data_IF_905034950506
#
_entry.id   IF_905034950506
#
_cell.length_a   1.000
_cell.length_b   1.000
_cell.length_c   1.000
_cell.angle_alpha   90.00
_cell.angle_beta   90.00
_cell.angle_gamma   90.00
#
_symmetry.space_group_name_H-M   'P 1'
#
loop_
_entity.id
_entity.type
_entity.pdbx_description
1 polymer ?
#
# COMPACT_ATOMS: atom_id res chain seq x y z
N UNK A 1 -26.95 -14.51 -10.08
CA UNK A 1 -27.68 -13.53 -8.91
C UNK A 1 -27.85 -12.30 -9.38
N UNK A 2 -28.49 -11.31 -8.74
CA UNK A 2 -28.32 -9.82 -8.37
C UNK A 2 -27.49 -9.55 -7.42
N UNK A 3 -26.46 -8.51 -7.83
CA UNK A 3 -25.87 -7.98 -6.83
C UNK A 3 -25.95 -6.06 -7.01
N UNK A 4 -25.94 -5.65 -5.13
CA UNK A 4 -25.86 -4.48 -5.75
C UNK A 4 -24.59 -3.94 -5.09
N UNK A 5 -23.70 -3.38 -5.63
CA UNK A 5 -22.51 -3.04 -5.03
C UNK A 5 -22.83 -1.40 -4.49
N UNK A 6 -22.42 -1.25 -3.33
CA UNK A 6 -22.77 0.34 -2.74
C UNK A 6 -21.24 1.29 -3.31
N UNK A 7 -21.07 2.21 -3.63
CA UNK A 7 -19.76 2.98 -3.82
C UNK A 7 -19.02 2.59 -5.24
N UNK A 8 -18.66 3.60 -6.11
CA UNK A 8 -18.39 3.33 -7.47
C UNK A 8 -16.91 3.98 -7.38
N UNK A 9 -15.93 4.34 -6.15
CA UNK A 9 -14.74 4.45 -6.12
C UNK A 9 -13.95 2.98 -7.07
N UNK A 10 -12.83 2.93 -6.90
CA UNK A 10 -12.01 1.94 -7.91
C UNK A 10 -11.77 0.42 -7.11
N UNK A 11 -12.22 0.21 -5.89
CA UNK A 11 -12.78 -0.92 -5.32
C UNK A 11 -13.82 -1.77 -5.89
N UNK A 12 -15.11 -0.36 -6.17
CA UNK A 12 -16.42 -1.00 -6.32
C UNK A 12 -16.82 -0.97 -7.72
N UNK A 13 -15.72 -0.35 -8.08
CA UNK A 13 -15.96 -1.00 -9.42
C UNK A 13 -15.64 -2.04 -10.50
N UNK A 14 -14.14 -2.18 -9.84
CA UNK A 14 -13.15 -3.29 -10.20
C UNK A 14 -14.40 -4.37 -9.56
N UNK A 15 -14.60 -5.13 -8.33
CA UNK A 15 -15.59 -5.67 -8.03
C UNK A 15 -16.69 -5.42 -8.83
N UNK A 16 -17.36 -5.07 -9.72
CA UNK A 16 -18.34 -4.91 -10.46
C UNK A 16 -18.15 -5.43 -11.62
N UNK A 17 -17.24 -5.57 -11.83
CA UNK A 17 -16.54 -5.91 -13.53
C UNK A 17 -16.00 -7.31 -13.10
N UNK A 18 -15.22 -7.54 -11.86
CA UNK A 18 -15.29 -8.97 -11.57
C UNK A 18 -16.64 -9.93 -11.41
N UNK A 19 -17.27 -9.33 -10.37
CA UNK A 19 -18.72 -9.90 -10.09
C UNK A 19 -19.79 -10.42 -11.83
N UNK A 20 -19.89 -9.00 -12.72
CA UNK A 20 -20.34 -9.04 -13.89
C UNK A 20 -19.43 -10.17 -14.75
N UNK A 21 -17.95 -10.19 -15.32
CA UNK A 21 -17.53 -11.21 -15.45
C UNK A 21 -17.85 -12.51 -15.10
N UNK A 22 -18.07 -12.92 -13.85
CA UNK A 22 -18.68 -14.21 -13.11
C UNK A 22 -19.74 -14.72 -13.60
N UNK A 23 -20.74 -13.88 -14.53
CA UNK A 23 -22.03 -14.30 -14.96
C UNK A 23 -23.00 -13.51 -13.93
N UNK A 24 -22.57 -12.58 -12.86
CA UNK A 24 -23.76 -11.77 -12.11
C UNK A 24 -24.62 -10.70 -12.77
N UNK A 25 -25.57 -10.47 -12.57
CA UNK A 25 -26.30 -9.13 -12.95
C UNK A 25 -25.81 -8.08 -11.60
N UNK A 26 -25.36 -7.00 -11.98
CA UNK A 26 -24.28 -6.06 -10.81
C UNK A 26 -24.80 -4.60 -11.19
N UNK A 27 -25.38 -4.02 -9.90
CA UNK A 27 -25.89 -3.22 -9.92
C UNK A 27 -25.29 -1.99 -9.13
N UNK A 28 -24.49 -0.82 -9.74
CA UNK A 28 -23.46 -0.27 -9.23
C UNK A 28 -24.36 1.15 -8.24
N UNK A 29 -24.20 1.62 -7.31
CA UNK A 29 -25.34 2.83 -6.52
C UNK A 29 -24.07 3.61 -5.84
N UNK A 30 -24.01 4.92 -6.66
CA UNK A 30 -22.91 5.83 -5.92
C UNK A 30 -23.94 7.14 -5.32
N UNK A 31 -23.73 7.88 -4.45
CA UNK A 31 -23.99 9.13 -3.84
C UNK A 31 -23.60 10.06 -4.47
N UNK A 32 -22.43 9.87 -5.02
CA UNK A 32 -21.86 11.43 -6.34
C UNK A 32 -22.54 11.56 -7.46
N UNK A 33 -22.18 12.27 -7.92
CA UNK A 33 -22.82 12.36 -9.69
C UNK A 33 -22.04 11.41 -10.58
N UNK A 34 -20.76 10.91 -9.96
CA UNK A 34 -19.91 10.36 -11.03
C UNK A 34 -18.73 9.56 -10.07
N UNK A 35 -18.13 8.44 -10.86
CA UNK A 35 -17.58 7.14 -10.01
C UNK A 35 -15.91 8.34 -10.06
N UNK A 36 -15.42 7.51 -8.31
CA UNK A 36 -14.52 7.73 -8.16
C UNK A 36 -13.93 9.43 -7.44
N UNK A 37 -15.10 9.97 -7.18
CA UNK A 37 -15.61 11.60 -6.94
C UNK A 37 -14.92 11.94 -5.96
N UNK A 38 -14.24 10.68 -4.60
CA UNK A 38 -13.29 10.81 -2.98
C UNK A 38 -12.31 10.52 -2.97
N UNK A 39 -12.51 9.47 -2.34
CA UNK A 39 -11.19 8.77 -1.79
C UNK A 39 -10.10 8.49 -3.37
N UNK A 40 -10.90 8.30 -4.24
CA UNK A 40 -10.24 7.47 -5.15
C UNK A 40 -9.80 8.49 -6.85
N UNK A 41 -10.47 9.87 -6.04
CA UNK A 41 -10.05 10.99 -7.37
C UNK A 41 -8.57 11.59 -7.12
N UNK A 42 -7.90 11.40 -5.96
CA UNK A 42 -6.77 12.12 -5.73
C UNK A 42 -5.68 11.14 -4.53
N UNK A 43 -5.68 10.31 -5.33
CA UNK A 43 -5.08 9.33 -4.10
C UNK A 43 -3.76 9.37 -4.60
N UNK A 44 -2.35 9.18 -4.03
CA UNK A 44 -0.96 8.96 -4.88
C UNK A 44 -0.54 8.09 -6.16
N UNK A 45 -2.15 7.03 -6.22
CA UNK A 45 -1.74 6.45 -7.23
C UNK A 45 -0.89 5.21 -7.17
N UNK A 46 -0.19 5.20 -6.00
CA UNK A 46 1.24 4.06 -5.67
C UNK A 46 0.65 2.84 -5.72
N UNK A 47 1.13 1.91 -6.40
CA UNK A 47 0.73 -0.16 -6.22
C UNK A 47 1.99 -0.48 -5.77
N UNK A 48 1.83 -0.69 -4.61
CA UNK A 48 3.80 -1.03 -4.01
C UNK A 48 3.29 -2.18 -3.38
N UNK A 49 3.38 -3.47 -4.11
CA UNK A 49 2.96 -4.74 -3.45
C UNK A 49 4.07 -5.36 -2.62
N UNK A 50 5.69 -5.11 -2.38
CA UNK A 50 6.45 -5.37 -1.44
C UNK A 50 6.43 -4.88 -0.04
N UNK A 51 5.66 -3.97 -0.06
CA UNK A 51 5.30 -2.90 1.28
C UNK A 51 4.09 -3.27 2.19
N UNK A 52 3.64 -4.08 1.42
CA UNK A 52 2.53 -4.47 2.47
C UNK A 52 3.01 -5.08 4.25
N UNK A 53 2.32 -4.52 5.35
CA UNK A 53 2.69 -5.10 6.17
C UNK A 53 1.61 -5.14 7.42
N UNK A 54 1.35 -5.92 8.61
CA UNK A 54 0.21 -5.58 9.46
C UNK A 54 0.32 -4.48 10.34
N UNK A 55 -0.98 -3.79 10.24
CA UNK A 55 -0.40 -2.57 11.41
C UNK A 55 -0.37 -3.04 12.96
N UNK A 56 -1.05 -4.01 12.79
CA UNK A 56 -0.46 -4.34 14.65
C UNK A 56 0.72 -5.49 14.33
N UNK A 57 2.09 -4.10 14.35
CA UNK A 57 3.28 -5.04 14.56
C UNK A 57 3.51 -4.88 15.80
N UNK A 58 4.69 -5.73 16.29
CA UNK A 58 4.89 -5.88 17.94
C UNK A 58 5.50 -4.69 18.41
N UNK A 59 6.21 -3.78 17.84
CA UNK A 59 6.11 -2.22 18.57
C UNK A 59 5.03 -1.64 18.47
N UNK A 60 4.35 -1.54 17.85
CA UNK A 60 2.66 -0.66 17.94
C UNK A 60 2.39 -0.31 19.46
N UNK A 61 2.44 -1.15 20.35
CA UNK A 61 2.08 -0.83 21.86
C UNK A 61 2.76 0.20 22.33
N UNK A 62 4.43 0.03 22.28
CA UNK A 62 5.16 1.03 22.84
C UNK A 62 4.74 1.93 21.81
N UNK A 63 5.05 2.03 20.91
CA UNK A 63 4.84 3.38 19.78
C UNK A 63 3.77 4.07 20.23
N UNK A 64 2.64 3.56 20.71
CA UNK A 64 1.32 4.28 20.87
C UNK A 64 1.40 5.17 21.89
N UNK A 65 2.01 4.21 23.29
CA UNK A 65 1.96 4.71 24.41
C UNK A 65 2.98 6.43 24.38
N UNK A 66 4.09 5.89 23.38
CA UNK A 66 4.78 7.40 23.18
C UNK A 66 3.94 8.48 22.24
N UNK A 67 2.91 8.12 21.70
CA UNK A 67 1.66 8.71 20.63
C UNK A 67 1.03 9.70 21.49
N UNK A 68 0.77 8.84 22.31
CA UNK A 68 -0.12 9.42 23.15
C UNK A 68 0.01 11.15 24.04
N UNK A 69 1.43 11.26 23.94
CA UNK A 69 2.00 12.63 24.57
C UNK A 69 2.29 13.10 23.30
N UNK A 70 2.52 12.69 22.12
CA UNK A 70 3.12 13.60 21.11
C UNK A 70 1.63 14.83 20.79
N UNK A 71 2.64 15.87 20.38
CA UNK A 71 1.15 17.22 19.81
C UNK A 71 0.87 16.95 18.55
N UNK A 72 1.66 16.33 17.66
CA UNK A 72 1.69 15.99 16.20
C UNK A 72 1.53 14.22 16.02
N UNK A 73 0.39 13.82 16.87
CA UNK A 73 0.28 12.11 17.07
C UNK A 73 0.17 11.33 15.97
N UNK A 74 0.30 10.37 15.12
CA UNK A 74 -0.21 9.99 13.85
C UNK A 74 -1.21 8.94 14.59
N UNK A 75 -1.62 8.50 15.92
CA UNK A 75 -2.67 8.15 16.34
C UNK A 75 -3.83 8.79 17.41
N UNK A 76 -4.51 8.89 16.99
CA UNK A 76 -5.70 9.60 17.74
C UNK A 76 -7.07 9.02 18.24
N UNK A 77 -6.61 9.14 19.02
CA UNK A 77 -7.69 8.34 20.34
C UNK A 77 -8.70 9.64 21.01
N UNK A 78 -9.90 9.63 20.72
CA UNK A 78 -11.05 9.96 21.21
C UNK A 78 -11.24 9.61 22.68
N UNK A 79 -11.37 10.18 24.04
CA UNK A 79 -11.65 9.52 24.95
C UNK A 79 -13.11 9.36 25.23
N UNK A 80 -13.86 8.61 24.66
CA UNK A 80 -14.95 8.17 24.85
C UNK A 80 -15.04 6.79 25.12
N UNK A 81 -16.05 6.57 26.48
CA UNK A 81 -16.41 5.16 26.92
C UNK A 81 -17.43 4.34 25.80
N UNK A 82 -16.60 3.73 25.10
CA UNK A 82 -17.25 2.86 23.82
C UNK A 82 -16.59 1.30 24.02
N UNK A 83 -17.57 0.68 24.43
CA UNK A 83 -17.53 -0.83 24.84
C UNK A 83 -16.58 -1.87 23.89
N UNK A 84 -17.41 -1.23 22.48
CA UNK A 84 -16.89 -1.57 20.86
C UNK A 84 -15.93 -1.33 21.10
N UNK A 85 -14.83 -0.07 20.87
CA UNK A 85 -13.65 0.55 20.67
C UNK A 85 -12.79 -0.36 21.37
N UNK A 86 -12.84 -0.44 23.17
CA UNK A 86 -11.98 -1.17 23.98
C UNK A 86 -12.35 -2.33 23.87
N UNK A 87 -13.23 -2.98 23.04
CA UNK A 87 -13.15 -4.46 22.82
C UNK A 87 -12.35 -4.59 21.30
N UNK A 88 -12.11 -4.01 20.64
CA UNK A 88 -11.24 -4.08 19.09
C UNK A 88 -10.05 -3.17 19.82
N UNK A 89 -9.69 -2.42 20.81
CA UNK A 89 -8.23 -1.98 21.07
C UNK A 89 -7.60 -3.18 21.50
N UNK A 90 -7.97 -4.20 22.63
CA UNK A 90 -7.74 -4.83 23.40
C UNK A 90 -7.91 -6.42 22.27
N UNK A 91 -8.31 -6.46 21.30
CA UNK A 91 -8.44 -7.32 20.24
C UNK A 91 -7.07 -7.28 19.50
N UNK A 92 -7.15 -5.80 18.78
CA UNK A 92 -5.48 -5.43 18.33
C UNK A 92 -4.02 -5.29 18.73
N UNK A 93 -4.48 -5.08 20.18
CA UNK A 93 -2.93 -5.03 21.16
C UNK A 93 -2.59 -6.77 21.23
N UNK A 94 -3.76 -7.62 21.13
CA UNK A 94 -3.60 -8.87 21.02
C UNK A 94 -2.33 -9.55 20.03
N UNK A 95 -3.15 -8.89 19.37
CA UNK A 95 -2.16 -9.23 17.72
C UNK A 95 -0.87 -8.36 17.56
N UNK A 96 -0.05 -7.89 18.38
CA UNK A 96 0.63 -6.86 18.42
C UNK A 96 1.97 -8.07 19.12
N UNK A 97 2.15 -9.64 18.46
CA UNK A 97 3.09 -10.58 18.57
C UNK A 97 3.52 -10.74 17.15
N UNK A 98 5.55 -10.86 17.43
CA UNK A 98 6.29 -11.51 16.97
C UNK A 98 5.45 -12.38 15.76
N UNK A 99 5.19 -13.42 15.96
CA UNK A 99 4.14 -15.12 16.23
C UNK A 99 2.94 -14.47 14.88
N UNK A 100 1.98 -13.43 15.60
CA UNK A 100 0.69 -13.32 14.86
C UNK A 100 1.04 -12.30 13.49
N UNK A 101 2.69 -11.48 14.16
CA UNK A 101 2.89 -10.68 12.60
C UNK A 101 3.53 -11.24 11.34
N UNK A 102 3.86 -12.55 11.64
CA UNK A 102 4.59 -13.13 10.64
C UNK A 102 3.47 -13.57 9.63
N UNK A 103 2.77 -14.51 10.47
CA UNK A 103 1.25 -15.30 9.89
C UNK A 103 0.62 -13.69 8.80
N UNK A 104 0.48 -12.62 9.40
CA UNK A 104 -0.72 -11.58 8.79
C UNK A 104 0.17 -11.63 7.55
N UNK A 105 1.39 -11.22 8.05
CA UNK A 105 2.53 -10.24 6.86
C UNK A 105 2.28 -11.31 5.70
N UNK A 106 2.86 -12.36 6.22
CA UNK A 106 2.73 -13.44 4.63
C UNK A 106 1.31 -13.43 3.96
N UNK A 107 0.19 -13.47 4.82
CA UNK A 107 -1.03 -13.54 4.38
C UNK A 107 -1.50 -12.09 3.45
N UNK A 108 -0.92 -11.17 3.52
CA UNK A 108 -0.67 -9.75 2.92
C UNK A 108 -0.19 -9.79 2.08
N UNK A 109 0.74 -10.57 1.80
CA UNK A 109 1.86 -10.20 1.11
C UNK A 109 1.29 -11.78 -0.48
N UNK A 110 0.73 -12.72 -0.15
CA UNK A 110 -0.27 -13.37 -0.83
C UNK A 110 -1.15 -12.38 -1.76
N UNK A 111 -1.60 -11.68 -0.80
CA UNK A 111 -3.10 -10.87 -1.19
C UNK A 111 -2.27 -10.02 -2.27
N UNK A 112 -1.02 -8.85 -2.00
CA UNK A 112 -0.62 -7.89 -2.67
C UNK A 112 -0.63 -8.51 -3.93
N UNK A 113 0.35 -9.31 -3.74
CA UNK A 113 1.13 -10.76 -5.37
C UNK A 113 -0.39 -10.79 -6.55
N UNK A 114 -0.92 -11.31 -5.34
CA UNK A 114 -2.55 -11.37 -6.19
C UNK A 114 -3.04 -10.08 -6.96
N UNK A 115 -3.12 -9.28 -6.49
CA UNK A 115 -3.75 -8.01 -6.71
C UNK A 115 -2.75 -7.80 -7.90
N UNK A 116 -1.64 -7.89 -8.08
CA UNK A 116 -0.76 -7.28 -9.11
C UNK A 116 -1.07 -8.13 -10.25
N UNK A 117 -1.22 -9.56 -9.99
CA UNK A 117 -1.57 -10.39 -11.48
C UNK A 117 -3.14 -9.99 -11.90
N UNK A 118 -4.04 -9.29 -10.51
CA UNK A 118 -5.25 -9.17 -11.23
C UNK A 118 -5.21 -7.93 -12.05
N UNK A 119 -4.27 -7.31 -11.35
CA UNK A 119 -4.63 -5.57 -11.71
C UNK A 119 -3.79 -5.85 -13.72
N UNK A 120 -2.66 -6.45 -13.65
CA UNK A 120 -2.06 -6.42 -15.10
C UNK A 120 -2.79 -7.64 -15.82
N UNK A 121 -3.75 -8.83 -15.46
CA UNK A 121 -4.90 -9.34 -15.90
C UNK A 121 -6.12 -8.29 -17.00
N UNK A 122 -6.63 -7.60 -16.21
CA UNK A 122 -7.49 -6.69 -16.09
C UNK A 122 -7.03 -5.41 -16.87
N UNK A 123 -6.07 -4.71 -16.89
CA UNK A 123 -5.48 -4.08 -17.99
C UNK A 123 -5.50 -4.55 -19.32
N UNK A 124 -4.93 -6.18 -19.78
CA UNK A 124 -4.40 -6.48 -20.65
C UNK A 124 -5.92 -7.27 -21.16
N UNK A 125 -7.03 -7.10 -20.57
CA UNK A 125 -8.25 -7.74 -21.10
C UNK A 125 -9.66 -6.80 -21.31
N UNK A 126 -8.86 -5.87 -20.26
CA UNK A 126 -10.26 -4.33 -20.96
C UNK A 126 -8.90 -3.35 -21.48
N UNK A 127 -7.98 -3.02 -21.79
CA UNK A 127 -7.38 -2.42 -22.31
C UNK A 127 -7.56 -0.92 -21.65
N UNK A 128 -7.71 -0.83 -20.37
CA UNK A 128 -7.69 0.54 -19.87
C UNK A 128 -6.53 1.57 -20.29
N UNK A 129 -6.36 2.48 -20.24
CA UNK A 129 -5.09 3.41 -20.01
C UNK A 129 -5.57 4.51 -18.67
N UNK A 130 -5.08 4.22 -17.85
CA UNK A 130 -4.89 5.28 -17.15
C UNK A 130 -3.86 5.95 -15.97
N UNK A 131 -3.03 6.47 -16.83
CA UNK A 131 -1.61 7.37 -16.55
C UNK A 131 -0.71 6.38 -15.57
N UNK A 132 -0.90 4.95 -16.82
CA UNK A 132 -0.33 3.61 -15.56
C UNK A 132 0.88 3.70 -16.27
N UNK A 133 1.82 3.41 -15.24
CA UNK A 133 3.44 3.26 -14.95
C UNK A 133 4.06 2.29 -14.37
N UNK A 134 5.02 1.48 -14.96
CA UNK A 134 5.62 0.32 -14.65
C UNK A 134 7.27 0.01 -14.06
N UNK A 135 7.55 1.43 -13.82
CA UNK A 135 8.59 1.98 -13.33
C UNK A 135 9.62 1.72 -11.98
N UNK A 136 8.42 1.25 -11.40
CA UNK A 136 9.32 0.92 -9.94
C UNK A 136 9.05 2.05 -9.00
N UNK A 137 9.55 1.30 -7.41
CA UNK A 137 9.08 2.48 -6.70
C UNK A 137 10.86 3.01 -6.10
N UNK A 138 11.59 4.14 -6.20
CA UNK A 138 12.90 4.51 -5.75
C UNK A 138 12.82 4.69 -4.03
N UNK A 139 12.94 4.15 -3.24
CA UNK A 139 12.88 4.53 -1.76
C UNK A 139 14.53 5.14 -1.68
N UNK A 140 14.31 6.55 -1.08
CA UNK A 140 15.81 7.68 -0.82
C UNK A 140 16.34 7.62 0.38
N UNK A 141 17.69 6.93 0.70
CA UNK A 141 18.58 7.29 2.03
C UNK A 141 18.79 8.59 2.14
N UNK A 142 18.53 9.09 3.33
CA UNK A 142 19.43 10.56 3.15
C UNK A 142 21.03 10.74 4.08
N UNK A 143 20.75 9.33 5.22
CA UNK A 143 21.95 9.04 5.97
C UNK A 143 22.11 7.07 6.05
N UNK A 144 23.59 7.46 5.99
CA UNK A 144 23.80 6.05 6.20
C UNK A 144 23.16 5.11 7.04
N UNK A 145 23.12 5.49 8.21
CA UNK A 145 22.18 4.48 9.34
C UNK A 145 20.64 4.35 8.89
N UNK A 146 20.24 5.25 7.64
CA UNK A 146 18.75 4.95 7.42
C UNK A 146 18.92 3.55 6.31
N UNK A 147 20.14 3.85 5.66
CA UNK A 147 20.07 2.88 4.24
C UNK A 147 20.41 1.45 4.94
N UNK A 148 21.26 1.53 6.01
CA UNK A 148 21.39 0.20 7.07
C UNK A 148 20.06 -0.91 7.58
N UNK A 149 19.57 0.38 8.03
CA UNK A 149 18.00 0.15 8.58
C UNK A 149 17.31 -0.14 7.50
N UNK A 150 17.25 -0.40 6.70
CA UNK A 150 16.42 -0.75 5.56
C UNK A 150 17.14 -2.61 5.55
N UNK A 151 17.79 -3.10 5.84
CA UNK A 151 18.30 -4.37 5.69
C UNK A 151 17.45 -4.90 6.40
N UNK A 152 16.46 -4.83 7.20
CA UNK A 152 15.26 -5.53 7.84
C UNK A 152 13.88 -5.47 6.59
N UNK A 153 14.01 -4.96 6.03
CA UNK A 153 12.67 -4.36 5.00
C UNK A 153 13.62 -5.55 3.80
N UNK A 154 14.77 -5.40 3.16
CA UNK A 154 15.25 -6.13 1.98
C UNK A 154 15.36 -7.55 2.69
N UNK A 155 15.19 -7.66 3.84
CA UNK A 155 15.45 -9.20 4.70
C UNK A 155 13.85 -9.79 4.38
N UNK A 156 12.96 -8.99 4.53
CA UNK A 156 11.67 -9.51 4.34
C UNK A 156 11.27 -9.48 2.74
N UNK A 157 11.20 -8.30 1.98
CA UNK A 157 11.44 -8.69 0.62
C UNK A 157 11.96 -10.18 0.13
N UNK A 158 13.11 -9.86 0.71
CA UNK A 158 13.94 -11.43 0.12
C UNK A 158 13.44 -12.88 0.44
N UNK A 159 12.77 -12.86 1.57
CA UNK A 159 11.92 -13.93 2.32
C UNK A 159 10.59 -14.15 1.60
N UNK A 160 9.83 -13.29 0.97
CA UNK A 160 8.88 -13.40 0.51
C UNK A 160 9.24 -13.15 -1.54
N UNK A 161 10.07 -13.58 -1.73
CA UNK A 161 10.82 -13.56 -3.10
C UNK A 161 10.43 -12.07 -3.80
N UNK A 162 10.28 -11.10 -3.43
CA UNK A 162 10.18 -10.14 -3.96
C UNK A 162 11.33 -9.54 -4.71
N UNK A 163 10.97 -9.03 -5.42
CA UNK A 163 12.70 -8.35 -6.39
C UNK A 163 12.87 -6.76 -5.87
N UNK A 164 13.98 -6.72 -5.47
CA UNK A 164 14.25 -5.50 -4.67
C UNK A 164 15.97 -5.38 -5.08
N UNK A 165 16.59 -4.18 -5.28
CA UNK A 165 17.65 -3.62 -5.60
C UNK A 165 18.08 -2.50 -4.15
N UNK A 166 19.42 -2.85 -3.77
CA UNK A 166 20.12 -1.82 -2.83
C UNK A 166 21.06 -1.18 -4.09
N UNK A 167 20.46 0.42 -3.60
CA UNK A 167 21.06 1.58 -4.45
C UNK A 167 22.33 1.68 -3.85
N UNK A 168 24.03 2.07 -4.36
CA UNK A 168 24.50 3.65 -3.85
C UNK A 168 23.61 4.67 -4.45
N UNK A 169 24.32 5.51 -4.46
CA UNK A 169 24.33 6.86 -4.76
C UNK A 169 23.91 7.16 -6.13
N UNK A 170 25.10 6.15 -7.15
CA UNK A 170 25.26 6.30 -8.57
C UNK A 170 24.36 5.46 -9.03
N UNK A 171 23.90 4.68 -8.20
CA UNK A 171 22.36 3.92 -8.68
C UNK A 171 21.44 4.48 -8.55
N UNK A 172 21.40 5.35 -7.50
CA UNK A 172 20.08 6.03 -7.20
C UNK A 172 20.20 6.76 -8.78
N UNK A 173 20.96 7.32 -9.19
CA UNK A 173 21.48 9.06 -9.80
C UNK A 173 21.25 8.11 -11.56
N UNK A 174 21.17 6.68 -11.56
CA UNK A 174 20.89 5.92 -13.43
C UNK A 174 19.61 5.66 -13.19
N UNK A 175 18.86 5.55 -12.03
CA UNK A 175 17.27 5.22 -12.04
C UNK A 175 17.02 6.90 -12.60
N UNK A 176 17.19 7.70 -11.95
CA UNK A 176 16.53 9.14 -11.57
C UNK A 176 17.52 10.35 -11.98
N UNK A 177 17.76 10.52 -12.96
CA UNK A 177 18.93 11.67 -13.66
C UNK A 177 18.62 12.83 -12.72
N UNK A 178 17.55 13.55 -12.85
CA UNK A 178 17.35 14.54 -11.57
C UNK A 178 17.81 14.58 -10.40
N UNK A 179 17.95 13.05 -9.82
CA UNK A 179 18.73 13.27 -8.15
C UNK A 179 20.71 13.74 -8.48
N UNK A 180 21.06 14.22 -9.84
CA UNK A 180 22.14 14.41 -9.82
C UNK A 180 22.24 15.96 -9.01
N UNK A 181 21.15 16.54 -8.82
CA UNK A 181 21.15 18.07 -8.65
C UNK A 181 21.37 18.13 -6.93
N UNK A 182 21.05 16.78 -6.66
CA UNK A 182 20.85 16.77 -5.48
C UNK A 182 21.92 15.88 -4.63
N UNK A 183 22.72 15.64 -5.02
CA UNK A 183 23.41 14.28 -5.19
C UNK A 183 24.34 14.48 -3.93
N UNK A 184 24.79 15.51 -3.23
CA UNK A 184 25.34 15.44 -1.88
C UNK A 184 24.27 14.87 -0.62
N UNK A 185 22.67 15.26 -1.13
CA UNK A 185 21.62 14.71 0.06
C UNK A 185 21.10 13.00 0.32
N UNK A 186 21.93 12.33 -0.75
CA UNK A 186 21.56 10.99 -0.72
C UNK A 186 22.70 10.50 -0.62
N UNK A 187 22.62 9.15 0.49
CA UNK A 187 24.05 7.93 0.42
C UNK A 187 23.22 6.89 -0.77
N UNK A 188 21.86 6.61 -0.65
CA UNK A 188 21.58 5.34 -1.69
C UNK A 188 20.26 4.99 -1.55
N UNK A 189 20.02 4.26 -2.19
CA UNK A 189 18.11 3.85 -2.33
C UNK A 189 17.68 2.41 -2.17
N UNK A 190 16.71 2.15 -2.22
CA UNK A 190 15.90 0.64 -2.25
C UNK A 190 14.98 0.77 -3.01
N UNK A 191 15.33 0.33 -4.65
CA UNK A 191 14.29 0.25 -5.36
C UNK A 191 13.44 -1.22 -5.80
N UNK A 192 12.18 -1.20 -5.81
CA UNK A 192 11.19 -2.24 -5.84
C UNK A 192 10.99 -1.95 -7.43
N UNK A 193 11.42 -3.03 -8.77
CA UNK A 193 11.47 -2.61 -10.19
C UNK A 193 10.02 -2.77 -10.53
N UNK A 194 9.28 -3.80 -9.33
CA UNK A 194 7.63 -4.16 -9.88
C UNK A 194 6.72 -3.34 -9.63
N UNK A 195 7.12 -2.32 -8.81
CA UNK A 195 5.61 -1.27 -8.10
C UNK A 195 5.03 -0.46 -9.28
N UNK A 196 4.51 0.26 -9.43
CA UNK A 196 3.49 0.81 -10.30
C UNK A 196 2.71 2.06 -9.44
N UNK A 197 2.57 2.85 -10.48
CA UNK A 197 1.87 4.04 -10.42
C UNK A 197 0.55 3.77 -11.12
N UNK A 198 -0.14 4.80 -11.27
CA UNK A 198 -1.48 4.76 -12.33
C UNK A 198 -2.10 5.54 -11.80
N UNK A 199 -3.17 6.54 -12.31
CA UNK A 199 -4.05 7.55 -11.92
C UNK A 199 -5.73 7.03 -11.68
N UNK A 200 -5.92 6.52 -10.14
CA UNK A 200 -7.31 6.29 -9.76
C UNK A 200 -8.55 6.66 -9.85
N UNK A 201 -8.72 7.84 -10.62
CA UNK A 201 -9.86 8.62 -11.31
C UNK A 201 -10.28 8.06 -12.56
N UNK A 202 -8.81 7.84 -13.22
CA UNK A 202 -9.36 7.55 -14.68
C UNK A 202 -8.95 5.90 -14.98
N UNK A 203 -8.47 5.20 -13.94
CA UNK A 203 -8.92 3.95 -13.63
C UNK A 203 -10.54 3.49 -13.42
N UNK A 204 -11.31 4.46 -12.75
CA UNK A 204 -12.40 4.29 -12.51
C UNK A 204 -13.93 4.73 -13.27
#
# INVERSE_FOLDING_TARGET
MRILVLGSGVIGTASAWYLRQAGHEVTVVDRENAPALETSFANAGEVSFGYCSPWAAPGIPAKAMKWLFMRHAPLILRPKVDAAMISWLVSMLSNCTSGRYAINKSRMLRLADYSRVSLAALRAETGIAYDERMQGTLQLFRTQQQLDASGKDVKALAADSIPYEVLDRDGCIRVEPALSHVREKIVGGLLTPKDETGDCFKFT
#
